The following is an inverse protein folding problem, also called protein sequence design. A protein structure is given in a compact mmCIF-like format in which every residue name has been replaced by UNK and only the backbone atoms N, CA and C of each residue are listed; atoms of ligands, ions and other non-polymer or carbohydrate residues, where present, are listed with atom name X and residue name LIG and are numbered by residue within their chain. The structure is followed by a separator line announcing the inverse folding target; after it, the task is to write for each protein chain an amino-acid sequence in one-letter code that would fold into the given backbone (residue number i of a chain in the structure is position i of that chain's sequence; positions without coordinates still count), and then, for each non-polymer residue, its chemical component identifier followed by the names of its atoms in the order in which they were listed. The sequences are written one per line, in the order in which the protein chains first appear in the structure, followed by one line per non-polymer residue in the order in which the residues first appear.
data_IF_312244322119
#
_entry.id   IF_312244322119
#
_cell.length_a   1.000
_cell.length_b   1.000
_cell.length_c   1.000
_cell.angle_alpha   90.00
_cell.angle_beta   90.00
_cell.angle_gamma   90.00
#
_symmetry.space_group_name_H-M   'P 1'
#
loop_
_entity.id
_entity.type
_entity.pdbx_description
1 polymer ?
#
# COMPACT_ATOMS: atom_id res chain seq x y z
N UNK A 1 -24.60 -9.38 5.14
CA UNK A 1 -23.83 -8.17 4.70
C UNK A 1 -23.52 -7.30 6.08
N UNK A 2 -22.51 -6.73 6.67
CA UNK A 2 -22.06 -6.06 7.41
C UNK A 2 -21.39 -5.22 7.49
N UNK A 3 -21.81 -4.42 8.16
CA UNK A 3 -20.64 -2.90 8.03
C UNK A 3 -19.52 -2.68 8.79
N UNK A 4 -18.43 -2.59 8.64
CA UNK A 4 -17.10 -2.79 8.94
C UNK A 4 -16.82 -1.63 9.35
N UNK A 5 -16.09 -1.53 10.95
CA UNK A 5 -15.92 -0.19 11.51
C UNK A 5 -14.71 0.27 11.23
N UNK A 6 -14.31 0.28 10.07
CA UNK A 6 -12.74 0.67 9.46
C UNK A 6 -13.59 1.58 8.26
N UNK A 7 -12.05 2.10 7.12
CA UNK A 7 -12.34 2.49 6.47
C UNK A 7 -11.22 2.24 5.55
N UNK A 8 -11.55 2.06 4.16
CA UNK A 8 -10.26 1.32 3.35
C UNK A 8 -9.42 2.47 2.63
N UNK A 9 -7.91 1.98 2.44
CA UNK A 9 -6.93 2.71 1.67
C UNK A 9 -6.55 1.90 0.42
N UNK A 10 -6.84 1.91 -0.89
CA UNK A 10 -6.01 1.28 -1.81
C UNK A 10 -4.93 1.85 -1.92
N UNK A 11 -3.59 1.42 -2.15
CA UNK A 11 -2.74 1.95 -2.23
C UNK A 11 -1.79 1.46 -3.50
N UNK A 12 -1.63 2.33 -4.30
CA UNK A 12 -1.18 2.77 -5.73
C UNK A 12 0.08 2.89 -6.21
N UNK A 13 0.55 1.88 -6.64
CA UNK A 13 2.08 2.02 -6.98
C UNK A 13 1.91 2.76 -8.44
N UNK A 14 2.91 4.10 -8.43
CA UNK A 14 2.87 4.88 -9.11
C UNK A 14 4.22 4.60 -10.53
N UNK A 15 4.13 5.75 -11.32
CA UNK A 15 4.93 5.42 -12.80
C UNK A 15 6.73 5.81 -11.67
N UNK A 16 6.79 6.17 -10.93
CA UNK A 16 7.82 6.64 -10.65
C UNK A 16 8.67 5.20 -9.52
N UNK A 17 7.29 4.68 -9.12
CA UNK A 17 7.59 3.46 -8.41
C UNK A 17 8.18 2.35 -9.45
N UNK A 18 7.40 2.27 -10.28
CA UNK A 18 7.74 1.31 -11.42
C UNK A 18 9.32 1.73 -12.10
N UNK A 19 9.33 3.10 -12.26
CA UNK A 19 11.05 3.01 -13.03
C UNK A 19 11.94 2.61 -12.02
N UNK A 20 11.60 3.42 -10.82
CA UNK A 20 12.55 2.71 -9.94
C UNK A 20 12.54 1.55 -9.72
N UNK A 21 11.80 0.19 -9.85
CA UNK A 21 11.98 -1.15 -9.90
C UNK A 21 12.20 -1.56 -10.93
N UNK A 22 12.80 -0.73 -12.08
CA UNK A 22 13.04 -1.41 -13.14
C UNK A 22 14.22 -1.03 -13.10
N UNK A 23 14.91 0.23 -12.07
CA UNK A 23 16.20 0.67 -12.15
C UNK A 23 17.00 -0.53 -11.14
N UNK A 24 16.69 -1.12 -10.56
CA UNK A 24 17.14 -1.99 -9.01
C UNK A 24 16.38 -3.29 -9.76
N UNK A 25 16.31 -3.52 -10.89
CA UNK A 25 15.82 -5.13 -11.32
C UNK A 25 16.20 -5.32 -12.36
N UNK A 26 17.08 -5.82 -13.05
CA UNK A 26 17.65 -5.37 -14.65
C UNK A 26 16.28 -7.20 -15.37
N UNK A 27 16.22 -7.68 -14.62
CA UNK A 27 16.00 -9.23 -15.04
C UNK A 27 13.99 -8.81 -15.19
N UNK A 28 13.85 -7.76 -14.44
CA UNK A 28 12.19 -7.83 -14.57
C UNK A 28 11.74 -7.63 -15.58
N UNK A 29 10.45 -8.29 -16.24
CA UNK A 29 9.68 -8.56 -17.06
C UNK A 29 9.14 -6.49 -17.43
N UNK A 30 8.93 -6.56 -18.60
CA UNK A 30 8.41 -5.26 -19.23
C UNK A 30 6.92 -4.98 -18.32
N UNK A 31 6.63 -4.56 -17.52
CA UNK A 31 5.34 -4.18 -16.95
C UNK A 31 5.19 -2.97 -16.93
N UNK A 32 3.53 -2.72 -17.50
CA UNK A 32 3.06 -1.81 -17.33
C UNK A 32 2.63 -1.39 -16.49
N UNK A 33 1.99 0.22 -16.25
CA UNK A 33 1.51 0.54 -14.52
C UNK A 33 0.07 -0.04 -14.88
N UNK A 34 -0.66 -0.22 -15.57
CA UNK A 34 -1.97 -1.02 -15.42
C UNK A 34 -2.09 -1.99 -14.65
N UNK A 35 -0.33 -2.89 -15.49
CA UNK A 35 -0.51 -3.79 -15.29
C UNK A 35 0.12 -4.62 -13.24
N UNK A 36 1.10 -3.21 -12.94
CA UNK A 36 1.35 -3.35 -11.31
C UNK A 36 0.60 -2.96 -10.84
N UNK A 37 -0.33 -1.92 -11.18
CA UNK A 37 -2.10 -1.54 -10.47
C UNK A 37 -2.82 -2.55 -10.56
N UNK A 38 -3.00 -3.36 -11.13
CA UNK A 38 -4.40 -4.86 -11.36
C UNK A 38 -4.53 -5.77 -9.68
N UNK A 39 -3.56 -5.70 -8.94
CA UNK A 39 -3.57 -6.03 -7.44
C UNK A 39 -3.36 -5.47 -6.59
N UNK A 40 -3.89 -4.46 -5.91
CA UNK A 40 -3.17 -3.13 -4.81
C UNK A 40 -3.21 -4.07 -3.84
N UNK A 41 -2.25 -3.36 -2.77
CA UNK A 41 -2.55 -3.58 -1.17
C UNK A 41 -4.01 -2.95 -1.11
N UNK A 42 -4.82 -3.16 0.07
CA UNK A 42 -5.75 -2.56 0.76
C UNK A 42 -5.23 -2.45 1.94
N UNK A 43 -5.36 -1.50 2.62
CA UNK A 43 -5.33 -1.42 4.10
C UNK A 43 -6.40 -0.69 4.62
N UNK A 44 -6.73 -1.73 6.03
CA UNK A 44 -7.66 -1.24 6.69
C UNK A 44 -7.10 -0.15 8.30
N UNK A 45 -8.14 0.62 7.96
CA UNK A 45 -7.28 2.09 8.64
C UNK A 45 -8.74 2.11 9.54
N UNK A 46 -8.75 2.94 11.15
CA UNK A 46 -9.81 3.51 11.78
C UNK A 46 -10.72 4.44 10.73
N UNK A 47 -11.98 4.26 11.50
CA UNK A 47 -12.77 5.64 10.30
C UNK A 47 -12.65 6.32 10.27
N UNK A 48 -12.59 7.50 8.94
CA UNK A 48 -12.35 8.66 8.82
C UNK A 48 -13.43 9.31 8.19
N UNK A 49 -13.61 10.63 8.94
CA UNK A 49 -14.55 11.63 8.89
C UNK A 49 -14.20 12.22 7.22
N UNK A 50 -12.92 12.82 7.16
CA UNK A 50 -12.56 13.54 5.84
C UNK A 50 -11.31 12.71 5.49
N UNK A 51 -10.97 12.65 4.05
CA UNK A 51 -10.17 12.48 3.51
C UNK A 51 -8.62 12.43 4.22
N UNK A 52 -8.14 14.22 4.53
CA UNK A 52 -7.13 14.42 5.12
C UNK A 52 -6.77 13.71 6.33
N UNK A 53 -8.03 12.87 6.91
CA UNK A 53 -7.31 11.97 8.10
C UNK A 53 -7.02 11.27 7.55
N UNK A 54 -7.08 10.30 6.40
CA UNK A 54 -6.67 9.02 6.18
C UNK A 54 -5.09 9.46 5.86
N UNK A 55 -5.23 10.33 4.85
CA UNK A 55 -3.28 10.73 4.58
C UNK A 55 -2.23 11.03 6.16
N UNK A 56 -2.98 11.46 7.01
CA UNK A 56 -2.36 12.04 8.16
C UNK A 56 -2.14 10.77 9.57
N UNK A 57 -3.07 9.94 8.95
CA UNK A 57 -3.14 8.38 9.41
C UNK A 57 -1.53 7.88 9.20
N UNK A 58 -1.48 7.68 7.70
CA UNK A 58 -0.57 7.02 6.32
C UNK A 58 0.72 7.75 7.15
N UNK A 59 0.46 9.32 7.31
CA UNK A 59 1.87 9.92 7.07
C UNK A 59 2.62 9.53 8.74
N UNK A 60 1.91 8.97 9.57
CA UNK A 60 2.35 8.60 10.67
C UNK A 60 2.77 6.60 10.52
N UNK A 61 2.35 6.24 10.00
CA UNK A 61 2.80 4.62 9.62
C UNK A 61 3.44 4.47 8.96
N UNK A 62 3.80 5.58 7.69
CA UNK A 62 4.68 5.30 6.24
C UNK A 62 5.95 4.75 6.31
N UNK A 63 6.40 4.16 7.30
CA UNK A 63 7.56 3.04 7.05
C UNK A 63 7.21 1.86 7.40
N UNK A 64 6.53 1.56 7.94
CA UNK A 64 5.73 0.21 7.99
C UNK A 64 5.49 0.08 6.96
N UNK A 65 4.38 0.85 6.29
CA UNK A 65 3.48 0.37 5.21
C UNK A 65 4.39 0.28 3.86
N UNK A 66 5.49 1.35 3.87
CA UNK A 66 6.64 1.86 2.64
C UNK A 66 7.64 -0.28 2.68
N UNK A 67 7.59 -0.54 3.95
CA UNK A 67 8.60 -1.82 4.05
C UNK A 67 7.80 -2.86 3.70
N UNK A 68 6.85 -3.03 4.05
CA UNK A 68 5.53 -3.81 3.85
C UNK A 68 5.43 -4.07 2.17
N UNK A 69 5.57 -3.05 1.22
CA UNK A 69 5.42 -3.12 0.11
C UNK A 69 6.38 -3.69 -0.68
N UNK A 70 7.34 -3.18 -0.31
CA UNK A 70 8.86 -3.39 -0.78
C UNK A 70 9.26 -5.15 -0.73
N UNK A 71 8.56 -5.48 0.21
CA UNK A 71 8.76 -7.14 0.94
C UNK A 71 8.04 -7.72 -0.27
N UNK A 72 7.12 -7.04 -0.29
CA UNK A 72 5.66 -7.79 -1.14
C UNK A 72 5.98 -8.01 -2.54
N UNK A 73 6.78 -6.78 -3.19
CA UNK A 73 7.58 -6.58 -4.32
C UNK A 73 9.01 -7.52 -4.66
N UNK A 74 9.09 -8.34 -3.41
CA UNK A 74 10.27 -9.17 -2.88
C UNK A 74 11.32 -8.16 -3.37
N UNK A 75 11.83 -7.28 -3.27
CA UNK A 75 12.73 -6.42 -3.56
C UNK A 75 13.60 -6.78 -2.59
N UNK A 76 14.95 -7.08 -2.68
CA UNK A 76 16.11 -7.32 -1.99
C UNK A 76 16.42 -6.22 -0.94
N UNK A 77 16.50 -6.15 0.69
CA UNK A 77 16.45 -5.03 1.15
C UNK A 77 17.86 -3.81 0.74
N UNK A 78 19.00 -4.83 0.53
CA UNK A 78 20.08 -3.85 -0.20
C UNK A 78 19.84 -3.54 -1.22
N UNK A 79 18.51 -3.75 -2.23
CA UNK A 79 18.30 -2.84 -3.37
C UNK A 79 16.99 -1.34 -2.66
N UNK A 80 16.68 -1.22 -1.12
CA UNK A 80 16.14 -0.32 -1.20
C UNK A 80 16.34 1.46 -1.25
N UNK A 81 15.33 1.85 -1.27
CA UNK A 81 15.78 3.63 -1.52
C UNK A 81 16.59 3.48 -0.39
N UNK A 82 17.73 4.29 -0.34
CA UNK A 82 18.78 4.98 0.13
C UNK A 82 18.01 5.79 1.30
N UNK A 83 17.02 6.81 0.71
CA UNK A 83 16.08 7.45 1.48
C UNK A 83 14.84 7.06 1.63
N UNK A 84 14.37 6.36 2.68
CA UNK A 84 13.10 5.55 3.24
C UNK A 84 12.39 6.70 3.65
N UNK A 85 11.97 7.95 3.65
CA UNK A 85 11.66 9.19 3.81
C UNK A 85 10.09 9.12 3.22
N UNK A 86 9.46 10.43 4.08
CA UNK A 86 8.07 10.57 3.31
C UNK A 86 7.89 10.92 2.35
N UNK A 87 8.77 11.67 1.70
CA UNK A 87 8.77 12.26 0.30
C UNK A 87 8.38 11.15 -0.55
N UNK A 88 9.45 10.30 -0.38
CA UNK A 88 9.80 9.59 -1.42
C UNK A 88 8.57 7.97 -1.49
N UNK A 89 8.05 8.03 0.01
CA UNK A 89 7.00 7.33 -0.07
C UNK A 89 5.70 7.91 -0.77
N UNK A 90 5.47 8.86 -0.54
CA UNK A 90 4.42 9.47 -1.76
C UNK A 90 5.23 9.91 -2.98
N UNK A 91 6.06 9.85 -3.68
CA UNK A 91 5.98 9.76 -4.87
C UNK A 91 5.82 8.20 -5.35
N UNK A 92 6.25 7.44 -4.66
CA UNK A 92 5.92 6.26 -5.03
C UNK A 92 4.62 5.40 -5.21
N UNK A 93 3.55 6.20 -4.13
CA UNK A 93 2.57 5.62 -3.64
C UNK A 93 1.49 6.98 -4.17
N UNK A 94 0.58 6.43 -4.33
CA UNK A 94 -0.93 7.10 -4.47
C UNK A 94 -2.08 6.39 -3.53
N UNK A 95 -3.19 7.22 -3.48
CA UNK A 95 -3.92 6.26 -2.20
C UNK A 95 -5.24 7.03 -2.70
N UNK A 96 -6.41 5.90 -2.60
CA UNK A 96 -7.45 5.96 -3.10
C UNK A 96 -7.92 5.72 -1.38
N UNK A 97 -9.42 6.38 -1.15
CA UNK A 97 -9.77 6.67 0.41
C UNK A 97 -11.43 5.98 0.11
N UNK A 98 -12.00 4.68 0.60
CA UNK A 98 -13.03 4.57 0.75
C UNK A 98 -13.56 4.52 2.25
N UNK A 99 -14.77 5.23 3.00
CA UNK A 99 -15.78 5.29 4.08
C UNK A 99 -16.57 3.82 4.20
N UNK A 100 -16.72 3.28 3.22
CA UNK A 100 -17.52 2.56 3.01
C UNK A 100 -17.21 1.15 2.88
N UNK A 101 -16.61 0.32 3.88
CA UNK A 101 -16.54 -1.15 4.02
C UNK A 101 -17.89 -2.13 4.17
N UNK A 102 -17.85 -3.19 3.41
CA UNK A 102 -18.57 -4.22 3.61
C UNK A 102 -18.04 -5.17 4.01
N UNK A 103 -18.60 -6.17 4.32
CA UNK A 103 -18.04 -7.69 4.54
C UNK A 103 -18.88 -8.47 4.58
N UNK A 104 -18.74 -9.50 3.44
CA UNK A 104 -20.29 -10.00 3.08
C UNK A 104 -19.96 -11.27 2.96
N UNK A 105 -19.02 -11.93 4.27
CA UNK A 105 -19.13 -12.89 4.43
C UNK A 105 -19.58 -13.42 5.85
N UNK A 106 -20.55 -14.30 6.09
CA UNK A 106 -20.94 -14.66 7.64
C UNK A 106 -20.36 -15.07 8.48
N UNK A 107 -18.84 -15.78 8.44
CA UNK A 107 -18.33 -15.97 9.43
C UNK A 107 -16.90 -15.03 9.65
N UNK A 108 -16.63 -14.64 10.55
CA UNK A 108 -15.95 -13.80 11.39
C UNK A 108 -14.44 -13.79 10.69
N UNK A 109 -14.44 -12.69 10.37
CA UNK A 109 -12.65 -11.73 9.89
C UNK A 109 -11.92 -12.89 10.61
N UNK A 110 -10.46 -13.67 10.24
CA UNK A 110 -9.49 -14.23 10.82
C UNK A 110 -8.39 -12.72 10.88
N UNK A 111 -7.78 -12.87 11.55
CA UNK A 111 -7.00 -11.52 11.48
C UNK A 111 -5.65 -12.29 11.99
N UNK A 112 -4.59 -12.24 11.35
CA UNK A 112 -3.17 -12.75 11.84
C UNK A 112 -2.12 -11.70 11.38
N UNK A 113 -1.04 -11.79 12.48
CA UNK A 113 0.13 -10.96 12.24
C UNK A 113 1.08 -11.06 10.98
N UNK A 114 1.37 -10.11 10.25
CA UNK A 114 2.47 -10.57 8.97
C UNK A 114 3.75 -10.57 9.91
N UNK A 115 4.01 -11.98 9.62
CA UNK A 115 5.36 -12.40 9.95
C UNK A 115 6.69 -11.60 9.16
N UNK A 116 7.63 -10.68 10.21
CA UNK A 116 8.54 -10.40 9.32
C UNK A 116 9.93 -10.85 9.05
#
# INVERSE_FOLDING_TARGET
MYFVDRSAVVLKPTQVFLDWLKSVDEDMPELSLAQIRSNCTVLLIPEVGEPEEAVAYLDERFEEVFRNELSGWEVPQDLWPKSMDLVTFWQFFEVEIHDLVLDSVDDELIVQPISS
#
